data_IF_993688265343
#
_entry.id   IF_993688265343
#
_cell.length_a   1.000
_cell.length_b   1.000
_cell.length_c   1.000
_cell.angle_alpha   90.00
_cell.angle_beta   90.00
_cell.angle_gamma   90.00
#
_symmetry.space_group_name_H-M   'P 1'
#
loop_
_entity.id
_entity.type
_entity.pdbx_description
1 polymer ?
#
# COMPACT_ATOMS: atom_id res chain seq x y z
N UNK A 1 -1.39 -13.14 16.26
CA UNK A 1 -2.41 -12.83 15.34
C UNK A 1 -1.45 -12.45 13.63
N UNK A 2 -1.93 -13.38 12.70
CA UNK A 2 -0.63 -13.26 11.11
C UNK A 2 -1.38 -12.00 10.82
N UNK A 3 0.03 -11.32 10.45
CA UNK A 3 -0.58 -10.04 9.38
C UNK A 3 -0.71 -10.32 8.64
N UNK A 4 -1.92 -9.68 7.96
CA UNK A 4 -2.04 -9.70 6.50
C UNK A 4 -1.24 -9.00 5.51
N UNK A 5 -0.79 -9.11 3.90
CA UNK A 5 0.42 -8.96 3.43
C UNK A 5 -0.20 -8.06 2.42
N UNK A 6 -0.16 -6.67 1.97
CA UNK A 6 -0.07 -6.01 0.70
C UNK A 6 1.21 -6.48 0.17
N UNK A 7 1.22 -6.64 -1.18
CA UNK A 7 2.10 -6.50 -1.58
C UNK A 7 1.91 -5.50 -3.25
N UNK A 8 2.83 -4.43 -2.95
CA UNK A 8 2.41 -3.11 -3.70
C UNK A 8 3.54 -2.98 -5.02
N UNK A 9 2.99 -2.14 -6.10
CA UNK A 9 4.11 -2.04 -7.30
C UNK A 9 4.01 -3.42 -8.11
N UNK A 10 2.85 -4.33 -8.43
CA UNK A 10 3.11 -5.14 -9.00
C UNK A 10 2.64 -4.23 -10.45
N UNK A 11 3.96 -4.90 -11.67
CA UNK A 11 3.71 -4.86 -13.33
C UNK A 11 3.83 -5.25 -14.34
N UNK A 12 3.28 -6.72 -13.38
CA UNK A 12 3.36 -7.86 -14.64
C UNK A 12 2.81 -9.21 -14.28
N UNK A 13 2.23 -10.27 -14.90
CA UNK A 13 1.37 -11.26 -14.76
C UNK A 13 2.08 -11.82 -13.55
N UNK A 14 3.39 -12.41 -13.83
CA UNK A 14 4.25 -13.42 -13.58
C UNK A 14 4.66 -12.93 -12.15
N UNK A 15 4.36 -11.44 -11.70
CA UNK A 15 4.69 -11.06 -10.46
C UNK A 15 3.45 -11.07 -9.51
N UNK A 16 2.31 -11.12 -10.08
CA UNK A 16 0.87 -10.91 -9.63
C UNK A 16 0.73 -12.80 -8.94
N UNK A 17 0.96 -13.80 -10.31
CA UNK A 17 1.12 -14.98 -9.64
C UNK A 17 1.68 -15.52 -8.76
N UNK A 18 2.72 -14.77 -8.42
CA UNK A 18 3.79 -14.97 -7.42
C UNK A 18 3.72 -14.67 -6.18
N UNK A 19 2.94 -13.40 -6.18
CA UNK A 19 2.10 -12.73 -4.84
C UNK A 19 0.72 -13.82 -4.26
N UNK A 20 0.04 -14.17 -5.17
CA UNK A 20 -0.63 -14.62 -5.13
C UNK A 20 -0.61 -16.48 -4.40
N UNK A 21 0.15 -16.67 -5.48
CA UNK A 21 0.66 -18.15 -4.76
C UNK A 21 1.10 -18.23 -3.75
N UNK A 22 2.19 -17.11 -2.86
CA UNK A 22 2.53 -17.48 -1.60
C UNK A 22 1.71 -16.65 -0.55
N UNK A 23 0.44 -16.27 -0.65
CA UNK A 23 -0.59 -15.83 0.02
C UNK A 23 -0.66 -14.36 0.44
N UNK A 24 -0.18 -13.33 -0.45
CA UNK A 24 -0.66 -12.16 -0.50
C UNK A 24 -2.16 -12.05 -0.13
N UNK A 25 -2.30 -10.73 0.77
CA UNK A 25 -4.03 -10.55 0.88
C UNK A 25 -4.00 -9.59 0.03
N UNK A 26 -3.40 -8.27 -0.34
CA UNK A 26 -3.13 -7.58 -1.09
C UNK A 26 -2.78 -7.31 -1.99
N UNK A 27 -3.33 -6.84 -3.49
CA UNK A 27 -2.29 -6.69 -4.56
C UNK A 27 -2.35 -5.05 -5.15
N UNK A 28 -0.78 -4.31 -4.98
CA UNK A 28 -1.62 -2.68 -5.00
C UNK A 28 -0.68 -2.83 -6.75
N UNK A 29 -1.46 -1.74 -7.71
CA UNK A 29 -0.95 -1.54 -8.97
C UNK A 29 -0.96 0.17 -8.42
N UNK A 30 0.24 0.85 -9.18
CA UNK A 30 0.37 2.35 -9.12
C UNK A 30 -0.29 2.78 -10.60
N UNK A 31 -0.99 3.70 -10.41
CA UNK A 31 -1.88 3.99 -11.51
C UNK A 31 -1.50 5.61 -12.00
N UNK A 32 -1.05 5.75 -12.80
CA UNK A 32 -1.29 7.26 -13.67
C UNK A 32 -0.32 8.15 -12.46
N UNK A 33 0.02 7.67 -11.87
CA UNK A 33 1.15 8.45 -10.73
C UNK A 33 2.36 8.40 -11.29
N UNK A 34 3.58 9.22 -11.10
CA UNK A 34 4.97 9.60 -10.89
C UNK A 34 5.45 8.22 -10.27
N UNK A 35 5.84 7.25 -11.05
CA UNK A 35 7.09 6.16 -10.29
C UNK A 35 6.99 5.42 -11.38
N UNK A 36 8.45 4.35 -11.35
CA UNK A 36 8.57 3.40 -12.19
C UNK A 36 8.21 2.70 -12.15
N UNK A 37 7.01 1.84 -11.01
CA UNK A 37 6.10 1.03 -11.23
C UNK A 37 4.78 1.82 -11.74
N UNK A 38 4.57 2.89 -12.54
CA UNK A 38 3.87 2.87 -13.45
C UNK A 38 2.63 2.40 -14.08
N UNK A 39 1.98 2.16 -14.14
CA UNK A 39 0.55 1.53 -15.05
C UNK A 39 -0.43 3.24 -16.00
N UNK A 40 -0.88 2.46 -17.10
CA UNK A 40 -2.07 3.07 -17.24
C UNK A 40 -3.17 1.76 -16.48
N UNK A 41 -4.54 2.67 -16.58
CA UNK A 41 -5.40 2.23 -16.38
C UNK A 41 -5.65 0.77 -16.99
N UNK A 42 -5.68 0.63 -18.57
CA UNK A 42 -5.18 -0.51 -19.16
C UNK A 42 -4.83 -1.69 -18.97
N UNK A 43 -3.36 -1.32 -18.20
CA UNK A 43 -2.42 -2.40 -18.19
C UNK A 43 -2.89 -2.75 -17.11
N UNK A 44 -3.18 -1.67 -15.99
CA UNK A 44 -3.18 -2.35 -14.32
C UNK A 44 -4.56 -3.01 -14.57
N UNK A 45 -5.77 -3.10 -14.92
CA UNK A 45 -6.55 -3.71 -15.08
C UNK A 45 -6.36 -5.33 -15.87
N UNK A 46 -5.61 -5.29 -16.73
CA UNK A 46 -5.49 -6.82 -17.40
C UNK A 46 -4.60 -7.35 -16.47
N UNK A 47 -3.73 -6.44 -15.74
CA UNK A 47 -3.09 -7.91 -14.54
C UNK A 47 -3.74 -7.54 -13.05
N UNK A 48 -4.51 -7.10 -13.14
CA UNK A 48 -5.24 -7.35 -11.86
C UNK A 48 -6.15 -8.62 -11.62
N UNK A 49 -7.23 -8.69 -13.02
CA UNK A 49 -7.93 -10.21 -13.27
C UNK A 49 -6.94 -11.37 -12.83
N UNK A 50 -5.38 -11.40 -13.24
CA UNK A 50 -4.49 -12.34 -13.47
C UNK A 50 -4.96 -13.23 -11.94
N UNK A 51 -5.20 -12.52 -10.76
CA UNK A 51 -5.14 -12.85 -8.83
C UNK A 51 -6.18 -13.81 -8.90
N UNK A 52 -6.88 -13.85 -10.07
CA UNK A 52 -8.42 -14.65 -9.71
C UNK A 52 -9.14 -14.57 -8.60
N UNK A 53 -9.18 -13.37 -8.07
CA UNK A 53 -10.11 -13.27 -6.55
C UNK A 53 -9.84 -13.67 -5.32
N UNK A 54 -8.44 -14.45 -5.44
CA UNK A 54 -7.95 -15.10 -4.12
C UNK A 54 -7.58 -13.56 -3.20
N UNK A 55 -7.10 -12.21 -3.84
CA UNK A 55 -6.62 -11.30 -3.56
C UNK A 55 -8.01 -10.13 -3.30
N UNK A 56 -7.41 -9.27 -2.51
CA UNK A 56 -8.44 -7.85 -2.68
C UNK A 56 -7.03 -6.85 -3.69
N UNK A 57 -7.71 -5.73 -4.97
CA UNK A 57 -6.89 -5.29 -5.31
C UNK A 57 -6.95 -4.50 -5.16
N UNK A 58 -5.90 -3.14 -5.18
CA UNK A 58 -5.54 -1.94 -4.89
C UNK A 58 -4.74 -1.05 -5.76
N UNK A 59 -5.82 -0.22 -6.50
CA UNK A 59 -5.20 0.87 -6.99
C UNK A 59 -5.05 2.05 -6.15
N UNK A 60 -3.11 2.44 -6.44
CA UNK A 60 -2.97 3.46 -5.82
C UNK A 60 -2.46 4.57 -6.74
N UNK A 61 -2.96 5.85 -6.32
CA UNK A 61 -3.10 6.86 -7.02
C UNK A 61 -2.85 7.93 -6.17
N UNK A 62 -2.18 9.29 -6.80
CA UNK A 62 -1.42 10.39 -6.29
C UNK A 62 -2.65 11.67 -6.39
N UNK A 63 -3.16 12.83 -5.76
CA UNK A 63 -3.98 13.11 -6.00
C UNK A 63 -4.98 13.45 -7.44
N UNK A 64 -5.44 12.18 -7.14
CA UNK A 64 -6.34 11.51 -8.60
C UNK A 64 -7.50 12.72 -8.78
N UNK A 65 -8.03 13.08 -10.90
CA UNK A 65 -8.73 13.75 -11.15
C UNK A 65 -10.06 12.73 -10.89
N UNK A 66 -10.85 13.45 -10.95
CA UNK A 66 -12.74 12.99 -10.89
C UNK A 66 -12.47 11.61 -12.15
N UNK A 67 -12.43 12.07 -12.90
CA UNK A 67 -12.28 11.28 -14.93
C UNK A 67 -11.44 9.84 -14.31
N UNK A 68 -10.53 10.20 -13.75
CA UNK A 68 -9.52 9.06 -13.52
C UNK A 68 -9.82 8.15 -12.75
N UNK A 69 -10.69 8.56 -11.46
CA UNK A 69 -11.35 7.47 -10.41
C UNK A 69 -12.18 7.30 -11.21
N UNK A 70 -13.38 7.56 -12.18
CA UNK A 70 -14.22 7.06 -12.74
C UNK A 70 -13.87 5.93 -13.67
N UNK A 71 -12.47 6.14 -14.30
CA UNK A 71 -11.64 5.10 -15.58
C UNK A 71 -11.30 4.04 -14.57
N UNK A 72 -10.80 4.34 -13.47
CA UNK A 72 -10.27 2.98 -12.67
C UNK A 72 -11.51 2.25 -12.57
N UNK A 73 -12.14 2.76 -11.66
CA UNK A 73 -13.62 2.17 -11.11
C UNK A 73 -14.57 1.23 -12.41
N UNK A 74 -14.59 2.13 -13.60
CA UNK A 74 -15.21 1.40 -14.83
C UNK A 74 -14.15 0.31 -14.88
N UNK A 75 -12.56 -0.03 -15.05
CA UNK A 75 -12.23 -0.53 -15.77
C UNK A 75 -11.55 -1.94 -15.06
N UNK A 76 -11.10 -1.33 -13.86
CA UNK A 76 -10.15 -2.08 -13.91
C UNK A 76 -10.92 -3.08 -11.74
N UNK A 77 -11.84 -2.02 -11.90
CA UNK A 77 -13.19 -2.55 -10.45
C UNK A 77 -12.15 -2.68 -9.04
N UNK A 78 -11.22 -1.83 -8.34
CA UNK A 78 -10.32 -2.50 -7.29
C UNK A 78 -11.46 -2.95 -6.28
N UNK A 79 -10.90 -3.34 -5.28
CA UNK A 79 -11.33 -3.76 -3.87
C UNK A 79 -10.49 -2.44 -3.50
N UNK A 80 -10.42 -1.88 -3.05
CA UNK A 80 -9.71 -0.09 -2.84
C UNK A 80 -8.66 0.36 -3.79
N UNK A 81 -9.14 1.75 -3.68
CA UNK A 81 -8.15 3.23 -3.86
C UNK A 81 -7.50 3.31 -2.46
N UNK A 82 -6.35 3.54 -3.20
CA UNK A 82 -5.18 3.92 -2.22
C UNK A 82 -4.74 5.50 -2.64
N UNK A 83 -5.15 6.40 -1.83
CA UNK A 83 -4.76 7.98 -1.76
C UNK A 83 -3.44 8.03 -1.30
N UNK A 84 -2.79 8.21 -2.01
CA UNK A 84 -0.65 8.33 -1.46
C UNK A 84 -0.28 9.53 -1.68
N UNK A 85 -1.42 10.11 -2.54
CA UNK A 85 -1.18 11.95 -2.65
C UNK A 85 -1.19 12.94 -1.08
N UNK A 86 -1.60 13.88 -1.41
CA UNK A 86 -1.66 15.13 -0.13
C UNK A 86 -3.40 15.11 -0.21
N UNK A 87 -4.74 14.49 -0.33
CA UNK A 87 -5.80 14.43 -0.49
C UNK A 87 -6.39 15.27 0.80
N UNK A 88 -7.05 16.22 0.71
CA UNK A 88 -7.67 16.38 1.95
C UNK A 88 -8.78 15.84 2.48
N UNK A 89 -8.73 16.16 3.51
CA UNK A 89 -10.47 15.72 4.23
C UNK A 89 -11.83 15.34 3.23
N UNK A 90 -11.93 16.66 2.86
CA UNK A 90 -13.13 17.25 2.36
C UNK A 90 -12.76 16.39 0.74
N UNK A 91 -11.41 16.73 0.12
CA UNK A 91 -11.13 15.79 -1.14
C UNK A 91 -11.35 13.46 -0.57
N UNK A 92 -11.23 13.76 0.37
CA UNK A 92 -11.30 12.33 0.33
C UNK A 92 -12.89 11.96 0.85
N UNK A 93 -13.52 12.23 1.56
CA UNK A 93 -14.75 12.66 1.83
C UNK A 93 -15.58 12.76 0.28
N UNK A 94 -14.85 13.64 -0.50
CA UNK A 94 -15.96 13.45 -1.62
C UNK A 94 -15.80 11.99 -2.25
N UNK A 95 -14.52 11.94 -2.29
CA UNK A 95 -14.01 10.62 -3.11
C UNK A 95 -14.62 9.68 -2.86
N UNK A 96 -15.20 9.24 -1.42
CA UNK A 96 -16.32 8.13 -0.46
C UNK A 96 -17.28 8.20 -0.98
N UNK A 97 -18.27 9.18 -0.77
CA UNK A 97 -19.44 9.27 -1.14
C UNK A 97 -19.86 9.25 -2.17
N UNK A 98 -19.36 9.56 -3.11
CA UNK A 98 -19.47 10.04 -4.78
C UNK A 98 -19.25 8.53 -5.50
N UNK A 99 -17.64 7.98 -5.11
CA UNK A 99 -17.35 6.71 -5.66
C UNK A 99 -17.98 5.45 -5.04
N UNK A 100 -18.48 5.87 -3.83
CA UNK A 100 -19.04 4.28 -3.42
C UNK A 100 -17.84 3.47 -3.31
N UNK A 101 -16.23 3.96 -3.17
CA UNK A 101 -15.55 2.68 -3.10
C UNK A 101 -14.69 2.96 -1.65
N UNK A 102 -13.99 1.28 -1.35
CA UNK A 102 -13.22 1.26 -0.16
C UNK A 102 -12.20 2.06 -0.27
N UNK A 103 -11.76 3.04 0.92
CA UNK A 103 -10.07 3.49 0.27
C UNK A 103 -9.32 3.34 1.68
N UNK A 104 -8.15 3.39 1.57
CA UNK A 104 -6.70 3.32 2.13
C UNK A 104 -6.09 4.88 2.01
N UNK A 105 -6.22 5.62 3.04
CA UNK A 105 -5.27 6.72 2.90
C UNK A 105 -3.55 6.02 3.46
N UNK A 106 -2.67 7.29 2.44
CA UNK A 106 -1.07 6.43 3.36
C UNK A 106 -1.34 8.22 3.79
N UNK A 107 -0.12 8.31 5.09
CA UNK A 107 0.08 9.27 5.64
C UNK A 107 1.55 9.10 5.58
N UNK A 108 2.70 9.91 5.49
CA UNK A 108 4.03 9.53 5.53
C UNK A 108 4.44 10.45 6.73
N UNK A 109 4.92 9.34 7.49
CA UNK A 109 5.19 9.36 9.39
C UNK A 109 7.32 9.91 9.39
N UNK A 110 7.12 10.87 10.22
CA UNK A 110 8.43 11.68 10.67
C UNK A 110 8.31 11.77 11.49
N UNK A 111 7.10 12.31 12.21
CA UNK A 111 6.92 12.13 14.02
C UNK A 111 6.21 11.82 14.49
N UNK A 112 5.61 11.79 15.80
CA UNK A 112 4.43 11.28 16.54
C UNK A 112 3.33 12.58 15.88
N UNK A 113 3.80 13.48 15.69
CA UNK A 113 2.67 14.68 15.48
C UNK A 113 1.84 13.93 14.40
N UNK A 114 2.56 13.46 12.91
CA UNK A 114 2.02 12.89 11.80
C UNK A 114 0.95 11.72 12.36
N UNK A 115 1.01 11.27 13.38
CA UNK A 115 0.00 10.47 13.82
C UNK A 115 -1.49 11.24 14.06
N UNK A 116 -1.11 11.54 14.97
CA UNK A 116 -2.16 12.62 15.69
C UNK A 116 -2.87 13.38 14.29
N UNK A 117 -1.84 14.14 13.49
CA UNK A 117 -2.84 14.71 12.25
C UNK A 117 -3.59 13.68 11.80
N UNK A 118 -2.82 12.32 11.26
CA UNK A 118 -3.50 11.53 10.16
C UNK A 118 -5.26 10.71 11.02
N UNK A 119 -5.48 10.95 12.43
CA UNK A 119 -6.60 10.86 13.05
C UNK A 119 -7.97 11.36 12.51
N UNK A 120 -7.44 12.80 11.63
CA UNK A 120 -9.20 13.30 10.98
C UNK A 120 -9.73 12.77 9.88
N UNK A 121 -8.62 11.53 9.18
CA UNK A 121 -9.54 10.31 8.06
C UNK A 121 -10.19 9.64 9.10
N UNK A 122 -9.98 9.32 10.13
CA UNK A 122 -10.70 7.77 10.71
C UNK A 122 -11.82 8.26 11.01
N UNK A 123 -12.54 6.89 10.43
CA UNK A 123 -13.82 6.83 10.53
C UNK A 123 -14.65 7.15 8.96
N UNK A 124 -13.75 8.15 8.18
CA UNK A 124 -13.67 8.17 6.79
C UNK A 124 -12.92 7.42 5.92
N UNK A 125 -11.80 6.68 6.29
CA UNK A 125 -11.38 5.53 5.86
C UNK A 125 -11.36 4.22 6.01
N UNK A 126 -11.05 3.06 5.36
CA UNK A 126 -11.04 2.04 5.64
C UNK A 126 -10.09 1.51 5.89
N UNK A 127 -8.86 1.65 5.83
CA UNK A 127 -7.91 1.56 6.23
C UNK A 127 -6.36 2.63 6.48
N UNK A 128 -5.86 2.98 7.05
CA UNK A 128 -4.92 4.09 7.72
C UNK A 128 -3.50 3.80 7.08
N UNK A 129 -2.76 3.95 6.14
CA UNK A 129 -1.48 3.47 5.69
C UNK A 129 0.01 4.14 6.51
N UNK A 130 0.30 3.86 7.48
CA UNK A 130 1.34 4.79 7.59
C UNK A 130 2.98 4.31 6.80
N UNK A 131 3.45 5.14 6.10
CA UNK A 131 4.71 5.34 5.45
C UNK A 131 5.47 5.86 5.83
N UNK A 132 7.08 5.57 5.31
CA UNK A 132 8.15 6.42 5.89
C UNK A 132 7.76 7.74 4.66
N UNK A 133 8.41 8.84 5.37
CA UNK A 133 8.42 10.19 4.25
C UNK A 133 9.66 10.08 3.34
N UNK A 134 9.23 10.10 1.89
CA UNK A 134 9.88 10.42 0.76
C UNK A 134 11.38 10.98 1.42
N UNK A 135 12.57 11.04 0.61
CA UNK A 135 13.51 12.17 1.05
C UNK A 135 13.04 13.38 -0.12
N UNK A 136 13.78 14.48 0.55
CA UNK A 136 13.32 15.78 0.44
C UNK A 136 12.68 16.28 -0.87
N UNK A 137 13.87 15.61 -2.05
CA UNK A 137 14.45 15.97 -3.23
C UNK A 137 13.84 14.60 -4.24
N UNK A 138 12.76 13.94 -3.62
CA UNK A 138 12.05 13.38 -4.10
C UNK A 138 11.17 13.14 -4.85
N UNK A 139 10.38 13.30 -5.92
CA UNK A 139 9.02 13.64 -6.65
C UNK A 139 8.57 12.06 -6.51
N UNK A 140 8.96 11.05 -6.23
CA UNK A 140 8.44 9.58 -5.95
C UNK A 140 7.69 9.68 -4.58
N UNK A 141 6.68 9.15 -4.17
CA UNK A 141 5.89 9.62 -2.80
C UNK A 141 6.48 7.93 -2.59
N UNK A 142 6.95 6.51 -2.71
CA UNK A 142 7.26 5.98 -2.05
C UNK A 142 8.57 4.84 -2.28
N UNK A 143 8.58 3.88 -1.77
CA UNK A 143 9.12 2.55 -2.60
C UNK A 143 10.98 3.34 -2.27
N UNK A 144 11.33 4.09 -1.16
CA UNK A 144 12.77 4.59 -1.31
C UNK A 144 13.76 3.43 -0.13
N UNK A 145 12.88 2.05 0.33
CA UNK A 145 13.78 1.17 1.05
C UNK A 145 14.24 1.95 2.30
N UNK A 146 13.80 3.27 2.84
CA UNK A 146 14.00 3.41 4.41
C UNK A 146 12.29 3.31 5.42
N UNK A 147 12.76 3.05 6.22
CA UNK A 147 11.90 3.10 7.45
C UNK A 147 11.63 4.33 8.04
N UNK A 148 11.10 4.84 8.76
CA UNK A 148 10.86 5.79 10.19
C UNK A 148 11.01 5.13 11.30
N UNK A 149 11.26 5.30 12.51
CA UNK A 149 11.68 4.53 13.72
C UNK A 149 9.98 3.88 14.36
N UNK A 150 9.87 3.14 14.04
CA UNK A 150 9.00 2.00 13.91
C UNK A 150 8.36 2.03 16.33
N UNK A 151 9.14 1.83 16.75
CA UNK A 151 9.02 2.73 18.42
C UNK A 151 8.12 3.57 18.06
N UNK A 152 7.94 4.74 17.55
CA UNK A 152 6.99 6.00 17.82
C UNK A 152 5.51 5.65 18.09
N UNK A 153 4.93 4.12 17.17
CA UNK A 153 3.76 3.77 17.26
C UNK A 153 3.13 3.18 17.96
N UNK A 154 3.86 2.43 19.47
CA UNK A 154 3.70 2.40 20.50
C UNK A 154 3.37 3.10 21.54
N UNK A 155 3.17 5.05 20.92
CA UNK A 155 2.97 5.67 21.91
C UNK A 155 1.81 6.42 21.58
N UNK A 156 1.67 6.18 20.46
CA UNK A 156 0.53 7.11 19.78
C UNK A 156 -1.03 5.82 19.43
N UNK A 157 -2.17 6.87 19.71
CA UNK A 157 -3.35 5.93 19.43
C UNK A 157 -3.69 5.81 17.42
N UNK A 158 -3.69 4.35 17.60
CA UNK A 158 -3.99 3.78 16.07
C UNK A 158 -5.56 3.59 15.99
N UNK A 159 -5.89 3.53 14.76
CA UNK A 159 -7.50 3.04 14.38
C UNK A 159 -7.18 1.24 13.97
N UNK A 160 -8.73 0.54 14.77
CA UNK A 160 -8.85 -0.75 14.73
C UNK A 160 -8.06 -1.66 13.18
N UNK A 161 -7.79 -0.54 12.20
CA UNK A 161 -7.87 -1.23 10.73
C UNK A 161 -6.59 -0.11 10.23
N UNK A 162 -5.51 -0.92 10.38
CA UNK A 162 -4.35 0.31 9.71
C UNK A 162 -3.22 -0.70 9.15
N UNK A 163 -2.30 0.11 7.77
CA UNK A 163 -0.84 -0.59 7.69
C UNK A 163 0.11 -0.21 8.24
N UNK A 164 1.40 -0.36 7.79
CA UNK A 164 2.41 -0.77 8.14
C UNK A 164 3.23 -0.37 6.63
N UNK A 165 3.64 0.75 6.23
CA UNK A 165 4.58 0.60 4.92
C UNK A 165 5.78 0.99 5.88
N UNK A 166 6.80 1.27 4.74
CA UNK A 166 7.94 2.12 4.58
C UNK A 166 9.43 1.37 4.99
N UNK A 167 9.84 0.82 3.72
CA UNK A 167 11.13 -0.04 4.28
C UNK A 167 10.97 -1.34 4.33
N UNK A 168 10.14 -2.12 4.18
CA UNK A 168 9.87 -3.49 5.11
C UNK A 168 10.58 -4.28 3.94
N UNK A 169 11.42 -5.08 4.26
CA UNK A 169 12.44 -6.24 3.72
C UNK A 169 12.51 -7.33 4.32
N UNK A 170 12.86 -8.45 3.30
CA UNK A 170 13.10 -9.90 4.44
C UNK A 170 14.13 -9.64 5.77
N UNK A 171 15.05 -8.96 5.77
CA UNK A 171 15.71 -9.09 7.03
C UNK A 171 14.88 -8.28 8.09
N UNK A 172 13.92 -7.27 7.89
CA UNK A 172 13.26 -6.20 9.05
C UNK A 172 12.23 -6.85 9.14
N UNK A 173 11.62 -7.23 8.42
CA UNK A 173 9.69 -7.67 8.79
C UNK A 173 9.34 -8.26 10.49
N UNK A 174 10.30 -9.36 10.48
CA UNK A 174 10.19 -10.01 11.64
C UNK A 174 10.16 -8.76 13.07
N UNK A 175 11.34 -8.28 12.88
CA UNK A 175 11.15 -7.08 14.31
C UNK A 175 10.37 -5.97 13.87
N UNK A 176 9.30 -5.85 12.62
CA UNK A 176 8.59 -4.88 12.07
C UNK A 176 7.24 -5.14 13.09
N UNK A 177 7.22 -6.55 12.87
CA UNK A 177 5.77 -6.97 13.13
C UNK A 177 5.97 -7.21 15.07
N UNK A 178 7.03 -7.61 15.65
CA UNK A 178 6.67 -7.70 16.84
C UNK A 178 7.00 -6.35 17.51
N UNK A 179 7.37 -5.23 17.30
CA UNK A 179 7.80 -4.16 17.77
C UNK A 179 6.20 -3.45 17.47
N UNK A 180 5.31 -3.60 16.33
CA UNK A 180 4.42 -2.68 16.11
C UNK A 180 3.45 -3.95 15.95
N UNK A 181 2.97 -5.03 15.87
CA UNK A 181 1.99 -5.53 15.65
C UNK A 181 1.10 -5.31 15.00
N UNK A 182 1.53 -4.86 13.79
CA UNK A 182 0.84 -4.30 13.01
C UNK A 182 -0.34 -5.09 11.76
N UNK A 183 -1.30 -4.63 11.98
CA UNK A 183 -2.51 -5.79 11.36
C UNK A 183 -2.34 -6.11 9.47
N UNK A 184 -1.43 -5.00 8.86
CA UNK A 184 -1.61 -5.26 7.93
C UNK A 184 0.33 -4.62 7.48
N UNK A 185 0.73 -5.37 6.56
CA UNK A 185 2.07 -5.05 5.97
C UNK A 185 1.97 -4.63 5.04
N UNK A 186 2.97 -3.20 4.21
CA UNK A 186 2.52 -3.25 2.92
C UNK A 186 4.50 -2.71 2.65
N UNK A 187 4.42 -4.14 1.37
CA UNK A 187 6.29 -3.88 1.04
C UNK A 187 6.15 -3.61 -0.82
N UNK A 188 6.78 -3.28 -1.43
CA UNK A 188 7.24 -2.40 -2.12
C UNK A 188 8.69 -2.78 -2.69
N UNK A 189 9.14 -2.06 -2.24
CA UNK A 189 11.04 -2.38 -3.34
C UNK A 189 11.28 -3.11 -2.54
N UNK A 190 11.40 -3.77 -1.06
CA UNK A 190 12.17 -4.81 -0.38
C UNK A 190 11.75 -5.86 -0.82
N UNK A 191 11.01 -6.07 -2.12
CA UNK A 191 11.08 -7.46 -2.56
C UNK A 191 11.22 -7.18 -4.20
N UNK A 192 11.73 -6.35 -4.58
CA UNK A 192 12.45 -6.08 -5.89
C UNK A 192 13.64 -6.39 -6.53
N UNK A 193 14.03 -7.11 -7.50
CA UNK A 193 15.45 -6.88 -7.99
C UNK A 193 15.81 -6.04 -8.53
N UNK A 194 14.79 -5.21 -9.08
CA UNK A 194 14.70 -3.82 -9.64
C UNK A 194 13.50 -3.09 -9.62
N UNK A 195 13.62 -1.69 -9.80
CA UNK A 195 12.44 -1.06 -9.65
C UNK A 195 11.51 -1.28 -10.79
N UNK A 196 10.21 -2.05 -9.95
CA UNK A 196 8.96 -2.50 -10.91
C UNK A 196 9.33 -4.20 -10.85
N UNK A 197 10.27 -4.74 -10.96
CA UNK A 197 10.91 -6.23 -10.93
C UNK A 197 10.92 -6.76 -9.64
N UNK A 198 9.71 -7.73 -9.37
CA UNK A 198 9.51 -8.64 -7.95
C UNK A 198 10.46 -9.45 -8.51
N UNK A 199 11.38 -10.00 -7.06
CA UNK A 199 12.10 -10.84 -7.02
C UNK A 199 11.13 -12.00 -5.97
N UNK A 200 10.74 -13.15 -6.95
CA UNK A 200 10.15 -14.26 -6.34
C UNK A 200 10.16 -14.80 -4.94
N UNK A 201 11.70 -15.24 -4.92
CA UNK A 201 12.32 -15.61 -3.61
C UNK A 201 12.30 -14.70 -2.35
N UNK A 202 11.92 -13.42 -2.92
CA UNK A 202 12.29 -12.51 -1.72
C UNK A 202 10.84 -12.35 -1.34
N UNK A 203 9.90 -12.84 -2.20
CA UNK A 203 8.48 -12.50 -1.96
C UNK A 203 8.27 -13.80 -0.74
N UNK A 204 8.83 -15.42 -1.42
CA UNK A 204 8.33 -16.12 -0.35
C UNK A 204 9.12 -16.13 0.48
N UNK A 205 10.52 -15.82 1.42
CA UNK A 205 11.41 -15.68 1.74
C UNK A 205 10.26 -14.72 2.93
N UNK A 206 10.20 -13.70 2.36
CA UNK A 206 9.33 -12.51 3.21
C UNK A 206 7.98 -12.99 3.90
N UNK A 207 7.01 -14.23 3.02
CA UNK A 207 5.60 -14.78 3.84
C UNK A 207 6.14 -15.58 4.53
N UNK A 208 7.28 -16.24 4.53
CA UNK A 208 7.72 -17.22 5.22
C UNK A 208 7.56 -16.83 6.56
N UNK A 209 8.52 -15.83 6.70
CA UNK A 209 8.98 -15.35 7.89
C UNK A 209 7.57 -14.89 8.52
N UNK A 210 6.67 -14.45 8.28
CA UNK A 210 4.96 -13.92 8.36
C UNK A 210 4.29 -14.80 9.41
N UNK A 211 4.60 -16.28 8.31
CA UNK A 211 3.77 -17.03 8.87
C UNK A 211 4.73 -18.33 10.12
N UNK A 212 5.41 -18.28 10.07
CA UNK A 212 6.25 -18.49 11.50
C UNK A 212 6.55 -18.05 12.73
N UNK A 213 6.51 -16.52 11.97
CA UNK A 213 6.57 -15.88 13.73
C UNK A 213 4.70 -15.29 14.16
#
# INVERSE_FOLDING_TARGET
MISKVKICGLTCKKDVEAAVKHGASYLGFIVEAESSRKLSVAEASKIAFTGNGSCQTVAVVVDPTNDLLENIIKKMRPSYIQLHGNESIERTSFIKNNFKTKIIKAVSINSKKDFITSEQYTGLVDIMLYDSRPPSDSPQRGGHGQSFDWSMISHVPLPKTWALAGGLNVSNVENAVNLTKAPILDVSSGLELTAGLKDHNKIKAFMDKIKNG
#
